data_IF_315748757319
#
_entry.id   IF_315748757319
#
_cell.length_a   1.000
_cell.length_b   1.000
_cell.length_c   1.000
_cell.angle_alpha   90.00
_cell.angle_beta   90.00
_cell.angle_gamma   90.00
#
_symmetry.space_group_name_H-M   'P 1'
#
loop_
_entity.id
_entity.type
_entity.pdbx_description
1 polymer ?
#
# COMPACT_ATOMS: atom_id res chain seq x y z
N UNK A 1 -12.21 22.13 34.89
CA UNK A 1 -11.72 22.78 33.98
C UNK A 1 -10.07 23.06 33.85
N UNK A 2 -9.49 21.95 33.73
CA UNK A 2 -7.67 22.65 33.23
C UNK A 2 -7.45 22.00 31.98
N UNK A 3 -8.80 21.34 30.76
CA UNK A 3 -8.28 20.82 29.36
C UNK A 3 -9.46 21.38 28.88
N UNK A 4 -9.59 22.32 27.78
CA UNK A 4 -10.63 22.93 27.27
C UNK A 4 -10.72 22.03 26.16
N UNK A 5 -11.26 20.82 26.38
CA UNK A 5 -11.65 19.87 25.61
C UNK A 5 -13.07 19.38 24.82
N UNK A 6 -13.27 20.27 24.02
CA UNK A 6 -14.38 20.04 23.00
C UNK A 6 -14.38 18.79 22.13
N UNK A 7 -15.73 18.34 22.40
CA UNK A 7 -16.08 16.72 21.66
C UNK A 7 -15.75 17.33 20.17
N UNK A 8 -15.45 16.49 19.54
CA UNK A 8 -15.00 16.55 18.12
C UNK A 8 -16.40 16.51 17.40
N UNK A 9 -16.66 17.70 16.97
CA UNK A 9 -17.71 17.56 16.05
C UNK A 9 -18.31 16.64 14.76
N UNK A 10 -16.95 15.91 14.66
CA UNK A 10 -16.97 15.07 13.38
C UNK A 10 -16.95 13.85 14.05
N UNK A 11 -16.98 13.52 15.40
CA UNK A 11 -16.56 11.95 15.61
C UNK A 11 -17.97 10.69 15.37
N UNK A 12 -18.93 11.11 15.08
CA UNK A 12 -19.92 10.09 14.86
C UNK A 12 -19.84 10.18 13.56
N UNK A 13 -19.45 11.02 12.39
CA UNK A 13 -19.53 10.81 11.03
C UNK A 13 -17.95 9.91 10.63
N UNK A 14 -16.54 10.41 11.46
CA UNK A 14 -15.82 9.68 11.56
C UNK A 14 -16.04 8.00 11.78
N UNK A 15 -16.82 7.41 12.85
CA UNK A 15 -16.73 6.33 13.66
C UNK A 15 -17.50 5.79 12.14
N UNK A 16 -18.72 6.41 11.31
CA UNK A 16 -19.52 6.29 10.51
C UNK A 16 -18.63 5.22 9.04
N UNK A 17 -18.03 6.43 8.80
CA UNK A 17 -17.40 6.37 7.54
C UNK A 17 -16.33 5.70 7.48
N UNK A 18 -15.44 5.60 9.02
CA UNK A 18 -13.93 4.98 8.72
C UNK A 18 -13.76 3.67 7.96
N UNK A 19 -15.25 2.65 8.86
CA UNK A 19 -14.89 1.16 8.08
C UNK A 19 -15.43 1.14 6.75
N UNK A 20 -15.91 1.98 6.05
CA UNK A 20 -15.89 1.91 4.55
C UNK A 20 -14.87 2.35 3.70
N UNK A 21 -14.07 3.28 4.27
CA UNK A 21 -12.81 3.67 3.73
C UNK A 21 -11.87 2.94 4.04
N UNK A 22 -11.52 2.17 5.66
CA UNK A 22 -10.81 1.21 5.49
C UNK A 22 -10.67 -0.02 4.43
N UNK A 23 -12.05 -0.53 4.33
CA UNK A 23 -12.53 -1.79 3.32
C UNK A 23 -11.68 -1.35 1.90
N UNK A 24 -11.92 -0.32 0.95
CA UNK A 24 -11.89 0.67 0.17
C UNK A 24 -9.91 0.14 0.23
N UNK A 25 -9.73 0.52 1.25
CA UNK A 25 -8.10 0.65 1.06
C UNK A 25 -7.53 -0.76 1.00
N UNK A 26 -8.57 -1.58 1.95
CA UNK A 26 -8.04 -3.43 1.73
C UNK A 26 -8.52 -4.23 0.79
N UNK A 27 -9.81 -3.79 -0.26
CA UNK A 27 -9.76 -4.03 -1.42
C UNK A 27 -8.80 -3.47 -2.73
N UNK A 28 -8.54 -2.40 -2.34
CA UNK A 28 -7.26 -2.17 -3.54
C UNK A 28 -6.17 -2.70 -3.35
N UNK A 29 -5.52 -2.82 -2.08
CA UNK A 29 -4.31 -3.74 -1.99
C UNK A 29 -4.34 -4.75 -2.06
N UNK A 30 -5.35 -5.77 -1.79
CA UNK A 30 -5.75 -7.00 -2.36
C UNK A 30 -5.28 -6.88 -4.14
N UNK A 31 -6.33 -5.79 -4.99
CA UNK A 31 -5.95 -5.68 -6.21
C UNK A 31 -4.41 -5.22 -6.79
N UNK A 32 -4.14 -4.43 -6.14
CA UNK A 32 -2.27 -4.76 -6.58
C UNK A 32 -1.27 -5.41 -6.30
N UNK A 33 -1.60 -6.47 -5.04
CA UNK A 33 -1.06 -7.43 -5.68
C UNK A 33 -1.32 -8.50 -6.35
N UNK A 34 -2.98 -8.80 -6.98
CA UNK A 34 -3.35 -10.04 -7.60
C UNK A 34 -3.32 -9.37 -9.13
N UNK A 35 -2.70 -7.86 -9.56
CA UNK A 35 -2.66 -7.57 -10.70
C UNK A 35 -0.60 -6.81 -11.37
N UNK A 36 -0.51 -7.58 -9.72
CA UNK A 36 1.20 -6.75 -9.91
C UNK A 36 1.92 -8.59 -10.61
N UNK A 37 3.11 -7.59 -11.03
CA UNK A 37 3.70 -8.27 -12.07
C UNK A 37 5.29 -8.61 -11.27
N UNK A 38 5.88 -9.72 -11.99
CA UNK A 38 7.26 -10.01 -11.04
C UNK A 38 8.25 -8.90 -11.35
N UNK A 39 9.45 -8.94 -10.42
CA UNK A 39 10.37 -8.06 -11.04
C UNK A 39 10.77 -7.73 -11.87
N UNK A 40 11.36 -9.17 -12.80
CA UNK A 40 11.96 -9.44 -14.32
C UNK A 40 10.96 -8.99 -15.40
N UNK A 41 11.87 -8.07 -15.92
CA UNK A 41 10.96 -7.28 -17.18
C UNK A 41 10.78 -5.96 -17.06
N UNK A 42 10.73 -5.26 -16.00
CA UNK A 42 10.12 -4.07 -15.40
C UNK A 42 10.90 -3.39 -14.84
N UNK A 43 10.55 -1.77 -14.42
CA UNK A 43 11.98 -0.68 -13.93
C UNK A 43 11.85 -0.75 -12.81
N UNK A 44 11.28 -1.65 -11.98
CA UNK A 44 12.20 -2.23 -10.37
C UNK A 44 13.70 -3.11 -10.73
N UNK A 45 13.27 -3.69 -11.33
CA UNK A 45 14.69 -4.44 -12.27
C UNK A 45 15.82 -3.57 -12.83
N UNK A 46 15.57 -3.32 -13.53
CA UNK A 46 16.38 -1.89 -14.41
C UNK A 46 16.84 -0.76 -13.09
N UNK A 47 15.99 -0.61 -12.20
CA UNK A 47 16.66 0.33 -11.00
C UNK A 47 17.17 -0.80 -10.34
N UNK A 48 16.89 -2.16 -9.51
CA UNK A 48 17.90 -2.66 -8.87
C UNK A 48 19.13 -3.08 -9.54
N UNK A 49 19.06 -3.64 -10.42
CA UNK A 49 20.58 -3.33 -11.17
C UNK A 49 21.36 -2.59 -11.50
N UNK A 50 20.89 -0.93 -11.63
CA UNK A 50 21.78 0.25 -11.02
C UNK A 50 22.30 0.48 -9.78
N UNK A 51 21.99 -0.52 -8.87
CA UNK A 51 22.05 -0.22 -7.46
C UNK A 51 23.12 -1.49 -7.23
N UNK A 52 23.71 -2.44 -8.03
CA UNK A 52 24.30 -3.46 -7.98
C UNK A 52 23.39 -4.94 -7.98
N UNK A 53 22.07 -4.94 -7.72
CA UNK A 53 21.51 -6.06 -7.31
C UNK A 53 21.34 -6.58 -8.63
N UNK A 54 21.92 -7.68 -8.95
CA UNK A 54 21.71 -8.45 -10.24
C UNK A 54 21.06 -9.55 -9.92
N UNK A 55 19.52 -9.44 -11.04
CA UNK A 55 18.94 -10.26 -11.28
C UNK A 55 18.12 -10.65 -9.75
N UNK A 56 17.14 -9.33 -9.67
CA UNK A 56 16.78 -9.49 -8.68
C UNK A 56 15.09 -10.72 -8.61
N UNK A 57 15.35 -11.43 -7.35
CA UNK A 57 14.25 -12.61 -7.25
C UNK A 57 13.85 -12.19 -5.97
N UNK A 58 12.47 -12.77 -5.75
CA UNK A 58 11.97 -12.64 -4.64
C UNK A 58 10.44 -12.62 -4.42
N UNK A 59 9.77 -13.80 -4.27
CA UNK A 59 8.27 -14.31 -4.70
C UNK A 59 7.65 -13.74 -3.93
N UNK A 60 7.37 -12.36 -2.39
CA UNK A 60 6.87 -11.96 -2.25
C UNK A 60 6.86 -10.21 -2.31
N UNK A 61 8.24 -9.92 -3.45
CA UNK A 61 7.91 -8.15 -4.10
C UNK A 61 7.81 -8.59 -5.11
N UNK A 62 6.85 -7.77 -5.80
CA UNK A 62 6.28 -7.30 -6.60
C UNK A 62 6.09 -6.12 -7.52
N UNK A 63 5.95 -5.91 -8.61
CA UNK A 63 5.87 -4.76 -9.48
C UNK A 63 4.53 -4.52 -10.03
N UNK A 64 3.94 -3.14 -9.59
CA UNK A 64 2.76 -2.48 -9.93
C UNK A 64 2.90 -1.21 -10.58
N UNK A 65 2.68 -1.40 -12.16
CA UNK A 65 2.71 0.00 -12.73
C UNK A 65 2.05 1.29 -12.33
N UNK A 66 0.92 1.43 -11.24
CA UNK A 66 -0.05 2.47 -11.24
C UNK A 66 -0.75 2.14 -9.85
N UNK A 67 0.23 2.65 -9.21
CA UNK A 67 0.01 2.31 -7.33
C UNK A 67 -0.97 3.67 -7.23
N UNK A 68 -1.76 4.28 -6.68
CA UNK A 68 -2.53 5.41 -6.35
C UNK A 68 -1.18 6.54 -4.97
N UNK A 69 -1.31 7.14 -4.87
CA UNK A 69 -0.48 7.98 -3.91
C UNK A 69 -1.84 8.72 -3.37
N UNK A 70 -1.72 9.05 -2.22
CA UNK A 70 -2.68 9.86 -1.39
C UNK A 70 -2.10 10.97 -1.26
N UNK A 71 -0.62 11.53 -1.17
CA UNK A 71 0.35 12.88 -1.08
C UNK A 71 -0.24 13.27 -2.33
N UNK A 72 0.04 12.88 -3.68
CA UNK A 72 -0.27 13.93 -4.50
C UNK A 72 -1.36 13.41 -5.23
N UNK A 73 -2.40 12.49 -5.04
CA UNK A 73 -4.11 12.04 -5.47
C UNK A 73 -3.55 11.45 -7.30
N UNK A 74 -1.94 10.79 -7.42
CA UNK A 74 -1.42 10.54 -8.84
C UNK A 74 -1.38 9.03 -8.78
N UNK A 75 -1.15 8.45 -9.73
CA UNK A 75 -0.37 6.91 -9.91
C UNK A 75 0.87 6.68 -10.53
N UNK A 76 1.56 5.98 -9.38
CA UNK A 76 3.03 6.28 -9.77
C UNK A 76 3.21 4.19 -10.03
N UNK A 77 4.23 3.94 -10.96
CA UNK A 77 5.08 2.46 -10.64
C UNK A 77 5.34 2.16 -9.11
N UNK A 78 5.46 1.16 -8.63
CA UNK A 78 5.86 1.01 -7.24
C UNK A 78 6.24 -0.40 -7.27
N UNK A 79 7.34 -0.95 -6.00
CA UNK A 79 7.51 -2.15 -5.50
C UNK A 79 6.71 -1.95 -4.44
N UNK A 80 5.97 -3.33 -4.44
CA UNK A 80 4.55 -3.76 -3.73
C UNK A 80 5.37 -5.24 -2.87
N UNK A 81 4.71 -5.03 -1.66
CA UNK A 81 4.87 -6.30 -0.79
C UNK A 81 3.85 -6.29 0.16
N UNK A 82 3.43 -7.50 0.49
CA UNK A 82 2.55 -8.02 2.06
C UNK A 82 3.30 -8.10 2.88
N UNK A 83 2.58 -7.34 4.10
CA UNK A 83 3.41 -6.88 5.45
C UNK A 83 2.53 -8.65 6.31
N UNK A 84 3.11 -9.67 6.56
CA UNK A 84 2.41 -10.52 6.98
C UNK A 84 2.68 -10.57 8.43
N UNK A 85 1.52 -10.46 9.72
CA UNK A 85 1.40 -10.84 10.83
C UNK A 85 2.72 -11.89 11.29
N UNK A 86 2.86 -12.85 12.45
CA UNK A 86 3.72 -13.32 12.84
C UNK A 86 3.35 -14.88 12.83
N UNK A 87 2.02 -14.67 12.48
CA UNK A 87 0.97 -15.70 12.23
C UNK A 87 0.93 -16.29 10.61
N UNK A 88 1.44 -15.40 9.69
CA UNK A 88 1.42 -15.29 8.32
C UNK A 88 0.16 -14.42 7.55
N UNK A 89 -0.44 -13.73 8.76
CA UNK A 89 -1.75 -13.54 8.06
C UNK A 89 -1.48 -12.28 7.41
N UNK A 90 -1.89 -11.64 6.09
CA UNK A 90 -1.89 -10.67 5.91
C UNK A 90 -3.06 -9.82 5.94
N UNK A 91 -3.43 -8.53 6.92
CA UNK A 91 -4.54 -7.98 7.09
C UNK A 91 -4.70 -7.13 5.95
#
# INVERSE_FOLDING_TARGET
DKYQLTANPKHDQLLNTTPKHMAQFEERAKEYIQTSLPLTGTLAETYLNKLGIEHPKNDHVHFHQAVYSSEDKTFHPAMITNIHDKKGETK
#
